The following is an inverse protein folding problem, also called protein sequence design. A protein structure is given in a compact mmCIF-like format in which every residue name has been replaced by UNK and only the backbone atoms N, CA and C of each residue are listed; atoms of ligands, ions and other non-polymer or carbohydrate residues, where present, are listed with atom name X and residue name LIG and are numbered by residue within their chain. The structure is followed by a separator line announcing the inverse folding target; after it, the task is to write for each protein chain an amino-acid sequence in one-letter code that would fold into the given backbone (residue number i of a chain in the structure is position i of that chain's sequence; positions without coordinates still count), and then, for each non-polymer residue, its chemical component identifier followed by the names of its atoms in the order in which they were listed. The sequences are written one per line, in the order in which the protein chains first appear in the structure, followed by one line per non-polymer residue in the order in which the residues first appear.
data_IF_557102097004
#
_entry.id   IF_557102097004
#
_cell.length_a   1.000
_cell.length_b   1.000
_cell.length_c   1.000
_cell.angle_alpha   90.00
_cell.angle_beta   90.00
_cell.angle_gamma   90.00
#
_symmetry.space_group_name_H-M   'P 1'
#
loop_
_entity.id
_entity.type
_entity.pdbx_description
1 polymer ?
#
# COMPACT_ATOMS: atom_id res chain seq x y z
N UNK A 1 21.65 2.45 -6.88
CA UNK A 1 20.28 3.43 -5.99
C UNK A 1 21.05 3.12 -4.48
N UNK A 2 20.92 4.44 -3.97
CA UNK A 2 21.46 4.23 -2.50
C UNK A 2 19.77 3.37 -1.65
N UNK A 3 20.28 2.63 -0.81
CA UNK A 3 19.18 2.31 0.67
C UNK A 3 18.40 2.96 0.86
N UNK A 4 17.02 2.87 0.42
CA UNK A 4 16.03 4.18 0.74
C UNK A 4 15.27 3.90 2.32
N UNK A 5 15.99 2.37 2.92
CA UNK A 5 14.58 1.74 4.26
C UNK A 5 15.88 1.77 4.94
N UNK A 6 15.64 2.25 6.25
CA UNK A 6 16.45 2.19 7.77
C UNK A 6 15.66 1.74 8.60
N UNK A 7 15.06 0.41 8.41
CA UNK A 7 14.35 -0.28 9.58
C UNK A 7 15.19 -0.63 11.09
N UNK A 8 16.46 -1.38 10.81
CA UNK A 8 16.66 -1.96 11.69
C UNK A 8 17.34 -0.98 12.70
N UNK A 9 16.92 -1.43 14.17
CA UNK A 9 17.58 -0.38 15.11
C UNK A 9 19.06 -1.42 15.44
N UNK A 10 20.13 -0.64 15.71
CA UNK A 10 21.12 -1.47 16.26
C UNK A 10 21.99 -1.59 15.89
N UNK A 11 23.56 -1.18 15.64
CA UNK A 11 24.55 -1.74 15.21
C UNK A 11 24.81 -1.16 13.26
N UNK A 12 25.73 -0.33 13.73
CA UNK A 12 26.26 0.56 12.82
C UNK A 12 26.30 -0.30 10.88
N UNK A 13 26.04 -0.88 11.14
CA UNK A 13 26.01 -2.19 9.71
C UNK A 13 24.95 -2.85 8.71
N UNK A 14 23.82 -2.51 9.50
CA UNK A 14 22.44 -2.35 8.81
C UNK A 14 22.21 -4.18 9.04
N UNK A 15 23.34 -4.56 9.95
CA UNK A 15 22.60 -6.31 10.38
C UNK A 15 21.45 -6.49 11.72
N UNK A 16 21.05 -5.30 12.38
CA UNK A 16 20.25 -5.42 13.06
C UNK A 16 18.91 -6.63 12.87
N UNK A 17 18.22 -6.99 14.06
CA UNK A 17 17.23 -7.59 14.18
C UNK A 17 16.13 -6.95 13.42
N UNK A 18 15.21 -7.05 12.69
CA UNK A 18 14.35 -6.74 12.29
C UNK A 18 13.21 -6.10 13.05
N UNK A 19 12.35 -4.97 13.39
CA UNK A 19 11.16 -5.25 14.66
C UNK A 19 10.07 -6.27 14.23
N UNK A 20 9.46 -6.29 15.56
CA UNK A 20 8.44 -7.54 15.33
C UNK A 20 7.24 -7.09 14.62
N UNK A 21 7.02 -5.89 14.59
CA UNK A 21 5.79 -5.48 13.64
C UNK A 21 6.40 -5.66 12.25
N UNK A 22 8.04 -5.62 12.10
CA UNK A 22 7.76 -6.00 10.49
C UNK A 22 8.21 -6.98 9.89
N UNK A 23 8.87 -8.11 10.86
CA UNK A 23 9.19 -9.50 10.77
C UNK A 23 8.23 -10.27 9.89
N UNK A 24 6.63 -10.19 10.29
CA UNK A 24 5.99 -10.69 9.56
C UNK A 24 5.74 -10.55 8.15
N UNK A 25 5.49 -9.09 7.96
CA UNK A 25 5.68 -8.32 6.52
C UNK A 25 6.25 -9.07 5.43
N UNK A 26 7.71 -8.93 5.94
CA UNK A 26 8.66 -9.83 4.68
C UNK A 26 8.65 -10.81 4.68
N UNK A 27 7.54 -11.93 5.28
CA UNK A 27 7.79 -13.39 4.70
C UNK A 27 6.70 -13.07 3.51
N UNK A 28 6.74 -14.88 3.23
CA UNK A 28 5.86 -14.71 1.89
C UNK A 28 4.36 -14.76 2.02
N UNK A 29 3.78 -15.15 3.40
CA UNK A 29 2.41 -14.54 3.88
C UNK A 29 2.28 -13.26 3.32
N UNK A 30 3.42 -11.88 3.53
CA UNK A 30 3.00 -10.64 3.91
C UNK A 30 3.23 -9.99 1.87
N UNK A 31 4.34 -8.80 2.50
CA UNK A 31 5.16 -8.55 1.25
C UNK A 31 5.71 -9.05 0.22
N UNK A 32 6.75 -10.31 1.16
CA UNK A 32 7.63 -11.64 0.52
C UNK A 32 6.98 -12.00 -0.62
N UNK A 33 5.27 -12.53 -0.69
CA UNK A 33 4.25 -12.53 -1.57
C UNK A 33 4.39 -11.72 -3.16
N UNK A 34 3.70 -10.38 -2.57
CA UNK A 34 3.67 -9.50 -3.56
C UNK A 34 5.14 -8.90 -4.04
N UNK A 35 6.21 -9.25 -3.63
CA UNK A 35 7.99 -9.12 -4.15
C UNK A 35 7.59 -9.80 -5.68
N UNK A 36 7.37 -11.26 -5.15
CA UNK A 36 7.33 -12.01 -6.11
C UNK A 36 6.21 -11.42 -7.51
N UNK A 37 5.15 -11.64 -7.37
CA UNK A 37 4.23 -11.29 -8.40
C UNK A 37 3.90 -9.85 -8.64
N UNK A 38 4.87 -8.84 -8.29
CA UNK A 38 4.18 -7.47 -8.27
C UNK A 38 5.55 -7.14 -9.40
N UNK A 39 6.97 -7.32 -7.84
CA UNK A 39 8.35 -6.54 -8.00
C UNK A 39 9.10 -7.25 -9.75
N UNK A 40 9.30 -8.95 -9.50
CA UNK A 40 9.76 -9.62 -10.42
C UNK A 40 8.80 -10.13 -11.28
N UNK A 41 7.70 -10.34 -11.48
CA UNK A 41 6.89 -11.04 -12.34
C UNK A 41 6.12 -9.40 -13.10
N UNK A 42 5.55 -9.23 -12.90
CA UNK A 42 4.57 -7.83 -13.40
C UNK A 42 5.72 -6.88 -13.81
N UNK A 43 6.46 -6.48 -12.76
CA UNK A 43 6.84 -5.06 -12.93
C UNK A 43 8.94 -5.43 -13.57
N UNK A 44 9.11 -6.42 -13.58
CA UNK A 44 10.32 -6.75 -13.84
C UNK A 44 11.31 -6.04 -13.79
N UNK A 45 11.64 -5.43 -12.71
CA UNK A 45 12.12 -4.50 -11.83
C UNK A 45 14.03 -4.62 -12.38
N UNK A 46 13.95 -5.78 -12.38
CA UNK A 46 15.63 -6.29 -12.61
C UNK A 46 15.98 -6.76 -14.06
N UNK A 47 15.21 -7.02 -15.10
CA UNK A 47 15.19 -7.59 -16.27
C UNK A 47 15.92 -6.48 -17.12
N UNK A 48 16.10 -4.81 -16.81
CA UNK A 48 17.55 -3.66 -17.32
C UNK A 48 18.41 -4.13 -16.89
N UNK A 49 19.51 -3.29 -17.37
CA UNK A 49 20.60 -2.97 -16.95
C UNK A 49 20.40 -2.26 -15.48
N UNK A 50 19.94 -1.04 -15.55
CA UNK A 50 20.47 -0.21 -14.80
C UNK A 50 19.33 -0.98 -13.45
N UNK A 51 18.20 -1.94 -13.23
CA UNK A 51 17.42 -2.66 -12.49
C UNK A 51 18.49 -3.39 -11.77
N UNK A 52 19.40 -4.24 -12.63
CA UNK A 52 20.49 -5.38 -12.34
C UNK A 52 21.29 -4.02 -11.73
N UNK A 53 21.69 -3.37 -12.11
CA UNK A 53 22.76 -2.48 -11.17
C UNK A 53 22.06 -2.36 -9.55
N UNK A 54 20.97 -1.66 -9.84
CA UNK A 54 20.44 -1.43 -8.74
C UNK A 54 20.12 -2.44 -7.73
N UNK A 55 19.70 -3.73 -7.75
CA UNK A 55 19.98 -4.77 -7.05
C UNK A 55 21.06 -5.14 -6.46
N UNK A 56 22.15 -5.19 -7.35
CA UNK A 56 23.63 -5.24 -7.04
C UNK A 56 24.07 -4.34 -5.75
N UNK A 57 23.54 -3.10 -6.27
CA UNK A 57 24.38 -2.12 -4.97
C UNK A 57 23.45 -2.23 -3.40
N UNK A 58 21.99 -3.15 -4.09
CA UNK A 58 22.07 -2.86 -2.15
C UNK A 58 22.24 -4.41 -1.73
N UNK A 59 23.18 -5.62 -2.26
CA UNK A 59 23.83 -6.49 -1.98
C UNK A 59 24.97 -5.95 -0.61
N UNK A 60 25.10 -6.44 0.22
CA UNK A 60 26.08 -5.81 0.91
C UNK A 60 27.34 -6.42 1.07
N UNK A 61 27.35 -7.67 0.50
CA UNK A 61 28.53 -8.92 -0.18
C UNK A 61 29.15 -8.72 -1.43
N UNK A 62 30.39 -8.05 -1.32
CA UNK A 62 30.86 -7.34 -2.34
C UNK A 62 31.38 -8.63 -3.84
N UNK A 63 31.67 -9.87 -2.82
CA UNK A 63 32.36 -10.87 -3.45
C UNK A 63 30.94 -11.66 -4.13
N UNK A 64 29.90 -12.03 -3.71
CA UNK A 64 28.53 -12.47 -3.70
C UNK A 64 27.79 -11.58 -5.14
N UNK A 65 27.98 -10.00 -5.11
CA UNK A 65 27.61 -8.85 -5.87
C UNK A 65 28.64 -9.26 -6.93
N UNK A 66 29.53 -9.62 -7.13
CA UNK A 66 30.82 -9.25 -7.84
C UNK A 66 30.45 -10.31 -8.73
N UNK A 67 30.30 -12.01 -7.87
CA UNK A 67 29.54 -13.14 -8.49
C UNK A 67 28.37 -12.60 -9.89
N UNK A 68 27.94 -12.75 -9.21
CA UNK A 68 26.22 -12.35 -9.36
C UNK A 68 26.00 -11.73 -10.95
N UNK A 69 26.87 -9.75 -10.55
CA UNK A 69 27.06 -9.69 -11.89
C UNK A 69 27.84 -10.16 -13.09
N UNK A 70 28.99 -10.59 -12.59
CA UNK A 70 29.48 -11.59 -13.91
C UNK A 70 28.52 -12.82 -14.37
N UNK A 71 27.33 -13.51 -13.65
CA UNK A 71 26.98 -14.20 -14.07
C UNK A 71 26.12 -13.94 -15.13
N UNK A 72 24.95 -12.62 -14.88
CA UNK A 72 23.99 -11.80 -15.44
C UNK A 72 24.73 -11.17 -16.22
N UNK A 73 26.08 -10.71 -16.74
CA UNK A 73 26.56 -9.99 -17.79
C UNK A 73 26.87 -11.09 -19.03
N UNK A 74 27.04 -12.36 -18.39
CA UNK A 74 27.37 -13.56 -19.47
C UNK A 74 26.06 -13.82 -19.98
N UNK A 75 24.50 -13.44 -19.32
CA UNK A 75 23.52 -13.68 -19.58
C UNK A 75 22.28 -12.63 -19.79
N UNK A 76 22.40 -11.99 -20.76
CA UNK A 76 21.64 -10.44 -20.78
C UNK A 76 20.47 -10.18 -20.41
N UNK A 77 19.64 -11.58 -20.74
CA UNK A 77 18.26 -11.56 -20.91
C UNK A 77 17.54 -12.76 -20.11
N UNK A 78 18.29 -12.45 -18.69
CA UNK A 78 18.45 -13.34 -17.49
C UNK A 78 16.95 -12.42 -16.62
N UNK A 79 15.36 -13.11 -16.28
CA UNK A 79 14.46 -12.55 -16.10
C UNK A 79 15.25 -12.04 -14.43
N UNK A 80 14.17 -11.44 -13.87
CA UNK A 80 14.01 -11.03 -12.71
C UNK A 80 14.36 -11.69 -11.62
N UNK A 81 12.82 -12.56 -11.66
CA UNK A 81 12.63 -13.98 -10.71
C UNK A 81 13.76 -14.64 -10.74
N UNK A 82 14.45 -15.10 -11.64
CA UNK A 82 15.83 -15.54 -11.38
C UNK A 82 17.10 -15.12 -11.50
N UNK A 83 17.19 -14.24 -11.14
CA UNK A 83 18.15 -13.26 -11.17
C UNK A 83 18.40 -13.36 -9.40
N UNK A 84 16.73 -13.05 -8.93
CA UNK A 84 16.52 -13.16 -7.23
C UNK A 84 16.76 -14.11 -6.70
N UNK A 85 16.63 -15.29 -7.59
CA UNK A 85 16.68 -17.12 -7.18
C UNK A 85 18.12 -17.05 -7.18
N UNK A 86 18.80 -16.81 -7.89
CA UNK A 86 20.12 -16.80 -7.67
C UNK A 86 20.82 -16.27 -6.49
N UNK A 87 20.22 -14.92 -6.00
CA UNK A 87 21.03 -14.20 -4.97
C UNK A 87 20.45 -15.37 -3.54
N UNK A 88 19.64 -15.93 -3.68
CA UNK A 88 18.76 -16.80 -2.77
C UNK A 88 19.62 -18.00 -2.67
N UNK A 89 20.13 -18.60 -3.86
CA UNK A 89 21.19 -19.74 -3.64
C UNK A 89 22.22 -19.75 -3.34
N UNK A 90 22.97 -18.29 -3.23
CA UNK A 90 23.88 -17.60 -2.68
C UNK A 90 23.99 -17.33 -1.70
N UNK A 91 23.17 -17.29 -0.93
CA UNK A 91 22.49 -17.00 0.58
C UNK A 91 22.51 -18.38 0.99
N UNK A 92 21.43 -19.24 0.30
CA UNK A 92 21.62 -20.68 0.71
C UNK A 92 23.14 -21.43 0.81
N UNK A 93 24.05 -21.15 0.05
CA UNK A 93 25.44 -21.96 0.21
C UNK A 93 26.01 -21.36 1.14
N UNK A 94 26.00 -20.28 2.06
CA UNK A 94 26.84 -19.51 3.09
C UNK A 94 26.14 -20.05 4.13
N UNK A 95 25.60 -21.26 4.51
CA UNK A 95 24.55 -21.07 5.37
C UNK A 95 24.42 -20.63 6.96
N UNK A 96 24.74 -20.99 7.76
CA UNK A 96 24.56 -19.71 9.03
C UNK A 96 25.56 -18.84 9.60
N UNK A 97 26.71 -18.63 8.01
CA UNK A 97 27.64 -17.67 8.09
C UNK A 97 26.78 -16.13 8.35
N UNK A 98 28.20 -15.46 9.48
CA UNK A 98 27.51 -13.79 9.48
C UNK A 98 27.20 -13.19 8.20
N UNK A 99 27.82 -13.81 7.39
CA UNK A 99 27.97 -13.34 5.49
C UNK A 99 26.11 -13.82 5.34
N UNK A 100 26.14 -14.59 5.47
CA UNK A 100 24.67 -15.12 5.14
C UNK A 100 23.56 -14.43 6.00
N UNK A 101 23.69 -14.40 7.68
CA UNK A 101 23.02 -13.28 8.15
C UNK A 101 22.72 -11.90 7.67
N UNK A 102 23.87 -11.66 6.97
CA UNK A 102 23.75 -9.92 6.60
C UNK A 102 22.86 -9.86 5.34
N UNK A 103 23.40 -10.48 4.58
CA UNK A 103 22.67 -11.07 3.28
C UNK A 103 21.46 -11.34 2.99
N UNK A 104 20.93 -12.06 4.04
CA UNK A 104 19.42 -12.41 4.12
C UNK A 104 18.70 -11.09 5.00
N UNK A 105 19.29 -10.24 5.91
CA UNK A 105 18.79 -9.23 6.21
C UNK A 105 18.61 -8.28 5.13
N UNK A 106 20.00 -8.03 3.79
CA UNK A 106 19.67 -6.98 3.04
C UNK A 106 18.31 -7.59 1.96
N UNK A 107 18.01 -8.51 2.08
CA UNK A 107 16.72 -9.14 1.40
C UNK A 107 15.62 -9.05 1.78
N UNK A 108 15.50 -9.08 3.24
CA UNK A 108 14.18 -8.34 3.75
C UNK A 108 14.25 -7.14 3.73
N UNK A 109 15.14 -6.08 3.27
CA UNK A 109 15.57 -4.97 3.15
C UNK A 109 15.36 -4.50 1.70
N UNK A 110 15.63 -5.26 0.96
CA UNK A 110 14.94 -5.09 -0.30
C UNK A 110 13.29 -5.25 -0.42
N UNK A 111 12.95 -6.18 0.19
CA UNK A 111 11.53 -6.23 -0.09
C UNK A 111 10.81 -4.74 0.83
N UNK A 112 10.99 -4.57 1.91
CA UNK A 112 10.41 -3.34 1.84
C UNK A 112 10.67 -2.16 1.33
N UNK A 113 12.05 -1.92 0.64
CA UNK A 113 12.17 -1.00 0.02
C UNK A 113 11.40 -0.74 -1.06
N UNK A 114 10.86 -1.55 -2.18
CA UNK A 114 10.02 -1.86 -3.14
C UNK A 114 8.45 -1.75 -2.65
N UNK A 115 8.41 -1.98 -1.68
CA UNK A 115 6.74 -2.09 -1.40
C UNK A 115 6.08 -1.74 -0.23
N UNK A 116 7.24 -1.78 0.48
CA UNK A 116 6.87 -1.00 2.27
C UNK A 116 6.31 0.36 1.93
N UNK A 117 5.29 0.79 2.38
CA UNK A 117 4.55 2.23 2.15
C UNK A 117 5.08 3.61 2.51
N UNK A 118 5.15 4.60 1.67
CA UNK A 118 6.15 5.60 1.64
C UNK A 118 5.06 6.37 2.13
N UNK A 119 4.89 6.88 3.49
CA UNK A 119 3.95 7.82 4.12
C UNK A 119 4.77 9.28 3.63
N UNK A 120 4.10 10.12 3.57
CA UNK A 120 4.23 11.47 3.55
C UNK A 120 4.04 12.09 5.40
N UNK A 121 5.26 12.50 5.87
CA UNK A 121 4.76 12.61 7.53
C UNK A 121 4.35 13.63 7.41
N UNK A 122 4.77 14.85 6.90
CA UNK A 122 3.89 15.72 7.00
C UNK A 122 2.45 16.27 7.21
N UNK A 123 1.66 15.55 6.65
CA UNK A 123 0.28 14.89 6.41
C UNK A 123 -0.13 14.53 7.75
N UNK A 124 1.23 13.86 8.76
CA UNK A 124 0.25 13.46 10.21
C UNK A 124 0.86 14.15 11.37
N UNK A 125 2.15 14.50 10.93
CA UNK A 125 2.42 15.40 12.32
C UNK A 125 1.72 16.63 12.73
N UNK A 126 1.14 17.26 12.07
CA UNK A 126 0.58 18.47 12.48
C UNK A 126 -1.03 18.38 12.45
N UNK A 127 -1.54 19.36 13.52
CA UNK A 127 -3.36 19.08 13.66
C UNK A 127 -3.66 19.75 12.85
N UNK A 128 -3.16 20.96 11.96
CA UNK A 128 -3.70 21.75 11.67
C UNK A 128 -3.80 21.51 9.73
N UNK A 129 -3.12 20.66 9.38
CA UNK A 129 -2.43 20.08 7.95
C UNK A 129 -4.00 19.69 7.98
N UNK A 130 -4.29 20.36 6.41
CA UNK A 130 -5.53 20.85 5.60
C UNK A 130 -5.18 19.48 4.32
N UNK A 131 -6.08 18.11 4.61
CA UNK A 131 -6.43 17.41 3.69
C UNK A 131 -7.44 17.37 2.65
N UNK A 132 -7.64 17.03 1.70
CA UNK A 132 -9.06 17.02 0.39
C UNK A 132 -9.99 16.08 0.90
N UNK A 133 -11.09 16.73 0.83
CA UNK A 133 -12.40 16.25 1.66
C UNK A 133 -13.14 14.88 0.69
N UNK A 134 -13.73 14.11 1.23
CA UNK A 134 -14.05 13.38 0.51
C UNK A 134 -15.32 13.36 -0.46
N UNK A 135 -15.24 12.65 -1.57
CA UNK A 135 -16.26 13.31 -2.77
C UNK A 135 -15.61 14.78 -3.74
N UNK A 136 -14.54 15.11 -3.18
CA UNK A 136 -14.14 16.15 -3.65
C UNK A 136 -14.15 15.82 -5.45
N UNK A 137 -14.33 16.18 -6.81
CA UNK A 137 -13.84 16.08 -7.77
C UNK A 137 -12.25 16.49 -7.55
N UNK A 138 -11.31 15.59 -8.57
CA UNK A 138 -10.36 15.80 -8.99
C UNK A 138 -10.05 16.51 -9.81
N UNK A 139 -9.35 17.81 -10.41
CA UNK A 139 -9.32 18.51 -11.35
C UNK A 139 -8.71 18.03 -12.38
N UNK A 140 -8.06 17.11 -12.88
CA UNK A 140 -7.01 16.55 -14.01
C UNK A 140 -7.78 15.44 -14.74
N UNK A 141 -8.34 14.98 -13.41
CA UNK A 141 -9.03 13.60 -14.32
C UNK A 141 -10.81 13.77 -13.78
N UNK A 142 -11.28 14.78 -13.65
CA UNK A 142 -12.62 14.61 -13.19
C UNK A 142 -13.57 13.80 -12.45
N UNK A 143 -12.89 12.64 -11.57
CA UNK A 143 -12.77 11.43 -11.12
C UNK A 143 -13.24 11.79 -9.65
N UNK A 144 -14.41 11.26 -9.08
CA UNK A 144 -14.45 11.67 -7.42
C UNK A 144 -13.74 10.89 -6.72
N UNK A 145 -13.41 11.70 -5.42
CA UNK A 145 -12.51 11.31 -4.25
C UNK A 145 -13.68 10.01 -3.86
N UNK A 146 -13.96 9.02 -3.72
CA UNK A 146 -14.96 7.41 -3.63
C UNK A 146 -14.05 7.64 -2.09
N UNK A 147 -14.41 6.69 -0.74
CA UNK A 147 -14.06 5.77 0.37
C UNK A 147 -13.67 4.61 -0.78
N UNK A 148 -12.89 3.65 -0.18
CA UNK A 148 -12.17 2.19 -0.62
C UNK A 148 -12.21 1.93 0.39
N UNK A 149 -13.23 0.45 0.57
CA UNK A 149 -13.00 -0.69 1.25
C UNK A 149 -12.07 -1.69 1.72
N UNK A 150 -11.15 -1.35 2.81
CA UNK A 150 -10.20 -2.31 2.91
C UNK A 150 -10.79 -3.93 2.68
N UNK A 151 -11.60 -3.94 3.06
CA UNK A 151 -12.11 -5.69 3.41
C UNK A 151 -11.86 -6.10 1.66
N UNK A 152 -11.73 -5.30 0.58
CA UNK A 152 -12.32 -5.61 -1.37
C UNK A 152 -11.13 -4.40 -1.67
N UNK A 153 -10.27 -4.26 -1.01
CA UNK A 153 -9.06 -3.27 -1.82
C UNK A 153 -8.54 -3.78 -2.78
N UNK A 154 -7.82 -5.83 -3.04
CA UNK A 154 -7.68 -5.92 -4.35
C UNK A 154 -8.51 -5.78 -5.71
N UNK A 155 -9.70 -5.71 -5.65
CA UNK A 155 -10.80 -4.92 -6.47
C UNK A 155 -11.00 -4.03 -6.83
N UNK A 156 -10.63 -2.93 -6.25
CA UNK A 156 -10.38 -1.60 -6.11
C UNK A 156 -9.54 -1.06 -7.33
N UNK A 157 -10.61 -0.80 -8.80
CA UNK A 157 -9.78 -0.51 -10.11
C UNK A 157 -9.93 1.53 -9.61
N UNK A 158 -9.02 2.28 -9.72
CA UNK A 158 -8.95 3.47 -9.67
C UNK A 158 -9.36 4.21 -11.35
N UNK A 159 -9.05 3.22 -12.04
CA UNK A 159 -10.01 3.65 -13.50
C UNK A 159 -11.50 3.69 -13.67
N UNK A 160 -11.52 3.12 -12.98
CA UNK A 160 -13.26 2.90 -13.16
C UNK A 160 -14.29 3.61 -12.07
N UNK A 161 -13.34 4.42 -10.99
CA UNK A 161 -14.14 5.66 -10.27
C UNK A 161 -14.63 6.21 -10.65
N UNK A 162 -16.41 6.88 -10.83
CA UNK A 162 -16.97 7.64 -11.14
C UNK A 162 -16.52 9.39 -11.28
N UNK A 163 -16.68 9.73 -12.75
CA UNK A 163 -16.23 11.02 -13.48
C UNK A 163 -17.27 11.85 -13.41
N UNK A 164 -17.17 13.10 -12.78
CA UNK A 164 -18.30 13.45 -12.74
C UNK A 164 -19.24 14.61 -14.11
N UNK A 165 -18.73 14.32 -15.24
CA UNK A 165 -19.27 14.02 -16.44
C UNK A 165 -20.11 13.07 -16.48
N UNK A 166 -19.30 11.65 -16.57
CA UNK A 166 -20.08 10.15 -16.46
C UNK A 166 -21.81 10.56 -15.37
N UNK A 167 -21.86 10.88 -14.25
CA UNK A 167 -22.65 11.24 -13.43
C UNK A 167 -23.50 12.07 -13.47
N UNK A 168 -23.34 13.34 -14.46
CA UNK A 168 -24.18 13.93 -14.81
C UNK A 168 -25.08 13.59 -16.15
N UNK A 169 -24.32 13.04 -16.65
CA UNK A 169 -24.39 11.87 -18.03
C UNK A 169 -25.65 10.55 -17.45
N UNK A 170 -25.62 9.89 -16.56
CA UNK A 170 -26.39 8.95 -15.47
C UNK A 170 -27.72 9.81 -15.38
N UNK A 171 -27.62 10.95 -14.52
CA UNK A 171 -28.49 11.59 -14.02
C UNK A 171 -29.36 12.08 -15.20
N UNK A 172 -29.13 12.44 -16.25
CA UNK A 172 -29.74 13.12 -17.41
C UNK A 172 -30.44 12.00 -17.94
N UNK A 173 -30.07 11.06 -18.72
CA UNK A 173 -30.44 9.99 -18.99
C UNK A 173 -31.77 9.06 -18.37
N UNK A 174 -31.46 9.08 -16.49
CA UNK A 174 -32.31 8.26 -16.06
C UNK A 174 -34.02 8.48 -16.18
N UNK A 175 -34.94 7.61 -16.28
CA UNK A 175 -35.88 7.40 -16.54
C UNK A 175 -36.46 7.48 -14.98
N UNK A 176 -36.35 7.45 -13.78
CA UNK A 176 -36.74 7.21 -12.66
C UNK A 176 -37.40 8.71 -12.57
N UNK A 177 -38.68 8.82 -11.68
CA UNK A 177 -39.09 10.02 -11.19
C UNK A 177 -38.00 11.05 -10.55
N UNK A 178 -37.79 11.77 -11.01
CA UNK A 178 -37.04 13.76 -9.83
C UNK A 178 -37.87 13.36 -8.67
N UNK A 179 -36.99 13.66 -7.66
CA UNK A 179 -37.59 13.59 -6.30
C UNK A 179 -38.69 14.56 -6.42
N UNK A 180 -40.04 14.24 -5.59
CA UNK A 180 -41.13 15.11 -5.91
C UNK A 180 -41.09 16.49 -5.22
N UNK A 181 -41.51 17.91 -6.13
CA UNK A 181 -41.41 19.39 -5.84
C UNK A 181 -41.46 19.43 -4.17
N UNK A 182 -40.38 19.63 -3.14
CA UNK A 182 -40.63 20.23 -2.04
C UNK A 182 -39.90 18.87 -0.95
N UNK A 183 -39.45 18.17 -1.66
CA UNK A 183 -38.30 17.08 -0.90
C UNK A 183 -37.14 17.64 -1.33
N UNK A 184 -35.95 17.20 -0.13
CA UNK A 184 -34.75 17.92 -0.27
C UNK A 184 -33.81 17.37 -1.57
N UNK A 185 -33.50 18.20 -2.77
CA UNK A 185 -33.17 18.49 -3.73
C UNK A 185 -31.80 17.06 -4.18
N UNK A 186 -31.70 17.13 -3.04
CA UNK A 186 -30.36 16.34 -2.77
C UNK A 186 -30.63 14.71 -2.36
N UNK A 187 -31.74 14.14 -1.76
CA UNK A 187 -31.87 13.27 -1.08
C UNK A 187 -32.76 12.30 -2.71
N UNK A 188 -31.65 11.78 -3.42
CA UNK A 188 -32.07 10.39 -4.36
C UNK A 188 -31.83 10.75 -5.29
N UNK A 189 -30.98 11.61 -6.09
CA UNK A 189 -30.30 11.77 -7.54
C UNK A 189 -29.29 10.93 -7.34
N UNK A 190 -28.64 11.42 -6.67
CA UNK A 190 -27.00 10.42 -6.45
C UNK A 190 -27.29 8.81 -6.28
N UNK A 191 -28.59 8.22 -6.13
CA UNK A 191 -28.83 7.09 -5.50
C UNK A 191 -29.36 6.41 -7.36
N UNK A 192 -29.45 7.22 -7.94
CA UNK A 192 -29.38 6.59 -9.19
C UNK A 192 -28.32 6.70 -10.35
N UNK A 193 -27.47 6.94 -9.55
CA UNK A 193 -26.08 6.70 -10.02
C UNK A 193 -24.84 6.17 -9.65
N UNK A 194 -23.61 5.80 -10.63
CA UNK A 194 -22.48 4.87 -10.00
C UNK A 194 -21.64 5.31 -9.14
N UNK A 195 -22.42 6.84 -7.91
CA UNK A 195 -21.61 7.36 -6.76
C UNK A 195 -22.69 6.76 -6.03
N UNK A 196 -23.90 6.27 -5.97
CA UNK A 196 -24.44 5.33 -4.89
C UNK A 196 -23.54 4.27 -3.64
N UNK A 197 -23.02 3.53 -4.33
CA UNK A 197 -22.28 2.12 -3.51
C UNK A 197 -21.85 2.90 -2.61
N UNK A 198 -20.33 4.03 -3.27
CA UNK A 198 -19.40 4.59 -1.99
C UNK A 198 -20.04 5.28 -1.50
N UNK A 199 -21.42 6.23 -1.68
CA UNK A 199 -22.23 6.77 -0.90
C UNK A 199 -23.09 6.14 0.50
N UNK A 200 -23.53 5.23 -0.21
CA UNK A 200 -23.80 3.81 1.28
C UNK A 200 -22.56 3.24 1.96
N UNK A 201 -21.42 3.52 1.22
CA UNK A 201 -19.85 3.13 2.13
C UNK A 201 -19.95 3.79 3.59
N UNK A 202 -20.12 5.44 3.14
CA UNK A 202 -19.62 6.41 4.08
C UNK A 202 -20.65 6.85 5.18
N UNK A 203 -22.21 6.58 4.56
CA UNK A 203 -23.18 6.29 5.36
C UNK A 203 -23.20 5.35 6.53
N UNK A 204 -22.69 4.35 5.73
CA UNK A 204 -22.56 2.93 6.86
C UNK A 204 -21.48 3.70 7.61
N UNK A 205 -20.56 3.58 7.52
CA UNK A 205 -18.85 3.97 8.26
C UNK A 205 -19.11 5.31 9.58
N UNK A 206 -20.28 6.42 9.53
CA UNK A 206 -20.41 7.31 9.73
C UNK A 206 -21.73 7.20 10.66
N UNK A 207 -22.30 6.13 10.33
CA UNK A 207 -23.14 5.79 11.22
C UNK A 207 -22.74 4.69 13.03
N UNK A 208 -21.88 3.66 12.48
CA UNK A 208 -20.93 2.86 13.04
C UNK A 208 -19.79 3.88 14.25
N UNK A 209 -19.26 5.55 13.64
CA UNK A 209 -18.46 5.62 14.71
C UNK A 209 -19.56 6.63 15.51
N UNK A 210 -20.89 7.04 15.13
CA UNK A 210 -21.69 7.73 16.08
C UNK A 210 -22.27 7.08 16.82
N UNK A 211 -22.55 5.27 16.46
CA UNK A 211 -23.20 4.68 17.29
C UNK A 211 -21.77 3.94 18.77
N UNK A 212 -20.50 3.37 18.21
CA UNK A 212 -19.73 3.79 19.11
C UNK A 212 -19.11 4.86 20.31
N UNK A 213 -19.16 5.87 20.30
CA UNK A 213 -19.10 7.22 20.22
C UNK A 213 -20.44 7.04 21.06
N UNK A 214 -21.39 6.85 20.90
CA UNK A 214 -22.68 7.34 22.18
C UNK A 214 -22.29 5.99 22.86
N UNK A 215 -22.27 4.80 22.41
CA UNK A 215 -21.79 3.72 23.45
C UNK A 215 -21.17 3.98 24.58
N UNK A 216 -19.46 4.53 24.20
CA UNK A 216 -18.81 4.88 25.01
C UNK A 216 -18.90 5.92 26.35
N UNK A 217 -19.63 7.33 25.81
CA UNK A 217 -20.29 7.77 26.65
C UNK A 217 -20.96 7.31 27.55
N UNK A 218 -21.65 6.14 27.04
CA UNK A 218 -22.61 5.47 28.18
C UNK A 218 -22.17 5.22 29.11
N UNK A 219 -20.96 4.35 28.52
CA UNK A 219 -20.15 3.28 29.79
C UNK A 219 -19.51 4.38 30.61
N UNK A 220 -18.62 5.51 30.06
CA UNK A 220 -18.17 6.49 31.16
C UNK A 220 -18.71 6.73 31.81
N UNK A 221 -20.03 7.25 31.41
CA UNK A 221 -21.22 7.71 32.34
C UNK A 221 -21.50 6.71 33.85
N UNK A 222 -21.52 5.05 33.20
CA UNK A 222 -21.89 4.34 34.00
C UNK A 222 -20.77 3.87 35.60
N UNK A 223 -19.55 4.03 34.34
CA UNK A 223 -18.14 3.79 35.33
C UNK A 223 -18.38 5.14 36.43
N UNK A 224 -18.50 5.96 35.65
CA UNK A 224 -18.46 7.30 36.72
C UNK A 224 -19.25 7.20 37.55
N UNK A 225 -20.96 6.42 37.65
CA UNK A 225 -21.46 6.10 38.70
C UNK A 225 -21.10 5.05 40.21
N UNK A 226 -20.80 4.33 39.41
CA UNK A 226 -20.50 2.85 40.21
C UNK A 226 -19.10 3.34 41.22
N UNK A 227 -18.71 4.32 40.65
CA UNK A 227 -17.46 5.23 41.65
C UNK A 227 -17.86 5.52 43.15
N UNK A 228 -19.01 6.15 43.11
CA UNK A 228 -19.17 6.53 44.63
C UNK A 228 -20.02 5.42 45.62
#
# INVERSE_FOLDING_TARGET
MVKKVNVRIGTGFGAGPLPPSLKPLVQRQGLGGYFMETILEDQKCFDSEEGTEALLSLIPDKAIAGKLRKLWAANPGRPSTKKFGDLNSEVAALGDSQGAKLVRAAQEDIILQYLYPRIDAEVSKHRNHLLKSPFCVHPATGRVCVPVDPEKVDEFDPETVPAVGGLLNELNLSKQPKAEEGADPLRGDWERTSLKPYVEMLQKHAQELIRETREERQRKFKEGLDGW
#
